data_IF_421210407907
#
_entry.id   IF_421210407907
#
_cell.length_a   1.000
_cell.length_b   1.000
_cell.length_c   1.000
_cell.angle_alpha   90.00
_cell.angle_beta   90.00
_cell.angle_gamma   90.00
#
_symmetry.space_group_name_H-M   'P 1'
#
loop_
_entity.id
_entity.type
_entity.pdbx_description
1 polymer ?
#
# COMPACT_ATOMS: atom_id res chain seq x y z
N UNK A 1 14.99 -19.10 8.41
CA UNK A 1 14.11 -20.31 7.68
C UNK A 1 14.61 -18.94 6.42
N UNK A 2 15.59 -19.87 5.52
CA UNK A 2 16.24 -19.42 4.27
C UNK A 2 15.38 -20.15 2.72
N UNK A 3 14.28 -19.69 2.34
CA UNK A 3 13.71 -20.07 1.38
C UNK A 3 13.60 -18.91 -0.21
N UNK A 4 15.23 -19.20 -0.40
CA UNK A 4 15.79 -18.25 -1.26
C UNK A 4 15.85 -19.70 -2.58
N UNK A 5 15.40 -18.67 -3.80
CA UNK A 5 15.28 -19.14 -4.96
C UNK A 5 15.64 -20.67 -5.41
N UNK A 6 15.01 -21.64 -4.78
CA UNK A 6 15.53 -23.14 -5.22
C UNK A 6 15.21 -23.65 -6.23
N UNK A 7 16.40 -24.24 -6.89
CA UNK A 7 16.56 -24.93 -7.98
C UNK A 7 15.53 -25.94 -8.09
N UNK A 8 14.76 -26.01 -9.36
CA UNK A 8 13.47 -27.21 -9.45
C UNK A 8 11.81 -26.79 -8.86
N UNK A 9 11.94 -25.06 -8.70
CA UNK A 9 10.36 -24.73 -8.23
C UNK A 9 10.18 -23.68 -9.36
N UNK A 10 8.60 -24.27 -9.55
CA UNK A 10 8.04 -22.92 -10.52
C UNK A 10 7.87 -21.71 -9.65
N UNK A 11 8.15 -20.25 -10.28
CA UNK A 11 7.97 -19.17 -10.06
C UNK A 11 6.86 -18.43 -10.71
N UNK A 12 6.00 -17.59 -10.51
CA UNK A 12 5.50 -16.09 -11.04
C UNK A 12 6.30 -15.30 -10.54
N UNK A 13 6.15 -14.54 -11.64
CA UNK A 13 6.61 -12.85 -11.10
C UNK A 13 6.09 -11.81 -11.74
N UNK A 14 5.10 -10.86 -10.89
CA UNK A 14 4.61 -10.25 -10.93
C UNK A 14 5.41 -8.37 -11.15
N UNK A 15 5.30 -7.84 -12.37
CA UNK A 15 5.84 -7.19 -13.13
C UNK A 15 4.92 -5.38 -12.95
N UNK A 16 4.95 -4.40 -12.24
CA UNK A 16 3.98 -3.52 -12.22
C UNK A 16 5.40 -2.03 -12.37
N UNK A 17 4.71 -0.89 -13.43
CA UNK A 17 5.28 0.30 -13.39
C UNK A 17 4.24 1.22 -12.90
N UNK A 18 4.60 2.76 -12.61
CA UNK A 18 3.85 3.92 -12.30
C UNK A 18 3.23 3.95 -13.78
N UNK A 19 1.77 4.18 -13.51
CA UNK A 19 0.76 4.61 -14.77
C UNK A 19 0.14 5.88 -13.48
N UNK A 20 0.13 7.51 -14.55
CA UNK A 20 0.07 8.46 -13.24
C UNK A 20 -1.64 8.41 -13.86
N UNK A 21 -2.25 8.47 -12.63
CA UNK A 21 -3.66 8.32 -12.33
C UNK A 21 -4.36 6.89 -12.16
N UNK A 22 -3.48 6.28 -12.39
CA UNK A 22 -3.91 4.48 -11.94
C UNK A 22 -3.30 3.77 -10.78
N UNK A 23 -1.91 4.24 -11.10
CA UNK A 23 -0.95 2.91 -10.33
C UNK A 23 0.14 3.96 -10.15
N UNK A 24 0.88 3.91 -8.70
CA UNK A 24 2.05 4.42 -8.07
C UNK A 24 3.03 3.74 -7.38
N UNK A 25 4.59 3.48 -7.67
CA UNK A 25 5.04 2.59 -6.59
C UNK A 25 5.76 3.86 -6.05
N UNK A 26 6.80 3.83 -5.14
CA UNK A 26 7.66 4.17 -4.10
C UNK A 26 8.45 4.28 -3.30
N UNK A 27 8.88 5.21 -2.50
CA UNK A 27 9.53 5.05 -0.90
C UNK A 27 9.04 6.17 -0.43
N UNK A 28 8.52 6.06 1.10
CA UNK A 28 8.53 7.37 1.85
C UNK A 28 9.80 6.96 3.23
N UNK A 29 9.89 7.97 4.59
CA UNK A 29 10.54 7.71 5.65
C UNK A 29 9.13 7.55 6.09
N UNK A 30 8.88 6.82 7.35
CA UNK A 30 8.00 7.00 8.35
C UNK A 30 8.76 7.99 9.28
N UNK A 31 8.06 8.59 10.12
CA UNK A 31 8.49 9.22 11.48
C UNK A 31 8.04 8.82 12.50
N UNK A 32 7.34 7.48 13.07
CA UNK A 32 7.25 7.09 14.25
C UNK A 32 6.29 7.70 15.45
N UNK A 33 4.73 8.56 14.36
CA UNK A 33 4.16 8.83 14.32
C UNK A 33 2.84 9.05 14.53
N UNK A 34 1.65 8.79 15.41
CA UNK A 34 0.38 8.58 15.07
C UNK A 34 -0.34 10.26 14.03
N UNK A 35 0.49 10.98 13.70
CA UNK A 35 0.41 12.04 13.29
C UNK A 35 1.59 11.84 11.53
N UNK A 36 1.07 10.19 10.72
CA UNK A 36 2.54 9.79 10.02
C UNK A 36 2.31 11.00 8.69
N UNK A 37 3.25 10.79 7.95
CA UNK A 37 3.84 11.31 6.31
C UNK A 37 2.70 11.11 5.28
N UNK A 38 2.16 12.04 4.74
CA UNK A 38 1.25 11.69 3.79
C UNK A 38 2.47 11.57 2.41
N UNK A 39 1.60 10.73 2.30
CA UNK A 39 2.40 10.29 0.75
C UNK A 39 1.39 10.62 -0.64
N UNK A 40 1.81 11.69 -1.71
CA UNK A 40 1.34 12.01 -2.71
C UNK A 40 1.30 10.87 -3.92
N UNK A 41 -0.26 10.53 -4.15
CA UNK A 41 -0.06 9.66 -5.46
C UNK A 41 -0.77 10.49 -6.49
N UNK A 42 -1.74 11.26 -6.62
CA UNK A 42 -2.25 11.91 -7.51
C UNK A 42 -3.58 11.43 -8.40
N UNK A 43 -3.91 10.51 -7.19
CA UNK A 43 -5.49 9.64 -7.34
C UNK A 43 -5.58 9.20 -6.01
N UNK A 44 -7.03 9.36 -5.55
CA UNK A 44 -7.66 8.12 -4.62
C UNK A 44 -7.28 6.94 -4.38
N UNK A 45 -6.64 6.69 -3.80
CA UNK A 45 -6.01 4.90 -3.90
C UNK A 45 -7.73 3.98 -3.09
N UNK A 46 -7.49 2.67 -4.38
CA UNK A 46 -8.67 2.01 -3.61
C UNK A 46 -8.20 0.88 -2.51
N UNK A 47 -6.52 0.74 -2.63
CA UNK A 47 -5.47 -0.25 -2.54
C UNK A 47 -4.44 0.01 -2.04
N UNK A 48 -3.75 0.15 -1.03
CA UNK A 48 -2.06 0.09 -0.88
C UNK A 48 -1.33 -1.22 -0.20
N UNK A 49 -0.73 -0.87 -0.57
CA UNK A 49 0.34 -2.09 -0.51
C UNK A 49 2.19 -2.10 0.54
N UNK A 50 1.89 -1.86 1.65
CA UNK A 50 3.10 -1.52 2.26
C UNK A 50 4.14 -2.60 2.79
N UNK A 51 5.77 -2.30 2.70
CA UNK A 51 6.87 -2.86 3.18
C UNK A 51 7.85 -2.09 3.61
N UNK A 52 8.45 -2.03 5.36
CA UNK A 52 9.52 -1.60 5.68
C UNK A 52 10.55 -2.42 4.72
N UNK A 53 11.44 -1.66 4.30
CA UNK A 53 13.19 -2.49 3.85
C UNK A 53 14.12 -2.33 4.93
N UNK A 54 14.19 -1.80 5.87
CA UNK A 54 15.15 -1.77 7.15
C UNK A 54 14.89 -2.86 7.70
N UNK A 55 13.82 -2.97 8.18
CA UNK A 55 13.66 -4.05 8.92
C UNK A 55 13.11 -5.59 8.55
N UNK A 56 13.88 -6.54 8.60
CA UNK A 56 13.71 -7.81 7.89
C UNK A 56 12.39 -8.67 8.72
N UNK A 57 12.15 -8.36 10.03
CA UNK A 57 10.63 -8.84 10.35
C UNK A 57 9.54 -8.48 10.43
N UNK A 58 9.26 -7.34 9.97
CA UNK A 58 8.10 -7.19 9.18
C UNK A 58 6.88 -7.68 8.29
N UNK A 59 5.56 -7.77 8.36
CA UNK A 59 5.00 -8.61 7.35
C UNK A 59 4.56 -7.27 6.15
N UNK A 60 4.49 -7.86 4.61
CA UNK A 60 3.82 -7.07 4.10
C UNK A 60 2.52 -6.86 4.69
N UNK A 61 1.98 -4.98 4.35
CA UNK A 61 0.25 -5.53 4.28
C UNK A 61 -0.52 -4.54 3.53
N UNK A 62 -1.46 -4.84 3.10
CA UNK A 62 -2.38 -4.30 2.52
C UNK A 62 -3.91 -3.62 2.85
N UNK A 63 -3.66 -2.36 3.12
CA UNK A 63 -5.17 -1.86 3.16
C UNK A 63 -6.16 -1.54 2.27
N UNK A 64 -7.13 -1.88 2.14
CA UNK A 64 -8.38 -1.12 0.66
C UNK A 64 -9.41 -0.99 1.46
N UNK A 65 -10.04 -0.06 0.42
CA UNK A 65 -11.18 0.31 0.43
C UNK A 65 -12.69 0.01 0.15
N UNK A 66 -12.08 -1.80 0.05
CA UNK A 66 -13.60 -2.62 -0.50
C UNK A 66 -14.04 -3.48 1.05
N UNK A 67 -13.16 -3.14 1.84
CA UNK A 67 -13.10 -3.98 3.22
C UNK A 67 -13.48 -3.08 4.18
N UNK A 68 -12.77 -1.68 3.83
CA UNK A 68 -13.00 -0.94 5.07
C UNK A 68 -13.24 0.82 3.73
N UNK A 69 -14.25 1.06 3.71
CA UNK A 69 -14.84 1.92 2.81
C UNK A 69 -14.39 3.65 3.36
N UNK A 70 -14.28 3.60 5.16
CA UNK A 70 -14.22 4.77 5.41
C UNK A 70 -12.99 5.08 6.12
N UNK A 71 -12.81 6.19 6.53
CA UNK A 71 -11.37 6.35 7.08
C UNK A 71 -11.65 6.07 8.73
N UNK A 72 -10.69 5.77 9.28
CA UNK A 72 -8.98 5.50 9.01
C UNK A 72 -9.56 3.67 8.57
N UNK A 73 -8.56 3.23 7.38
CA UNK A 73 -8.41 2.05 6.96
C UNK A 73 -7.81 1.18 7.58
N UNK A 74 -8.51 0.75 8.51
CA UNK A 74 -7.79 -0.17 9.55
C UNK A 74 -7.30 -1.51 9.39
N UNK A 75 -8.56 -2.46 8.36
CA UNK A 75 -8.00 -3.87 8.04
C UNK A 75 -7.28 -3.95 7.32
N UNK A 76 -6.43 -5.04 7.31
CA UNK A 76 -4.38 -5.32 6.57
C UNK A 76 -4.85 -6.40 6.69
N UNK A 77 -3.99 -6.90 5.35
CA UNK A 77 -3.97 -8.12 4.66
C UNK A 77 -2.70 -8.44 4.55
N UNK A 78 -2.15 -9.91 5.18
CA UNK A 78 -0.59 -10.22 5.19
C UNK A 78 -0.19 -10.89 3.82
N UNK A 79 -0.02 -10.44 3.06
CA UNK A 79 0.30 -11.89 1.82
C UNK A 79 1.02 -12.81 1.74
N UNK A 80 2.16 -12.19 3.30
CA UNK A 80 2.78 -13.41 2.84
C UNK A 80 2.63 -14.23 4.06
N UNK A 81 1.27 -13.90 5.11
CA UNK A 81 0.87 -15.21 5.97
C UNK A 81 -0.05 -15.95 5.08
N UNK A 82 -0.28 -17.04 6.49
CA UNK A 82 -2.24 -18.08 6.08
C UNK A 82 -2.84 -17.62 7.02
N UNK A 83 -2.52 -16.44 7.45
CA UNK A 83 -3.82 -15.86 8.81
C UNK A 83 -4.46 -15.09 8.14
N UNK A 84 -5.63 -14.91 8.22
CA UNK A 84 -6.86 -14.08 7.41
C UNK A 84 -7.13 -13.14 7.99
N UNK A 85 -6.60 -11.62 7.66
CA UNK A 85 -7.02 -10.93 8.06
C UNK A 85 -6.75 -10.35 9.54
N UNK A 86 -5.82 -8.98 9.75
CA UNK A 86 -6.30 -8.43 10.85
C UNK A 86 -6.65 -7.26 11.32
N UNK A 87 -7.40 -6.40 12.70
CA UNK A 87 -7.22 -4.96 12.85
C UNK A 87 -6.13 -4.26 13.14
N UNK A 88 -5.79 -3.36 12.72
CA UNK A 88 -4.32 -2.28 13.12
C UNK A 88 -4.64 -0.89 13.18
N UNK A 89 -3.95 -0.68 13.69
CA UNK A 89 -3.76 1.25 13.22
C UNK A 89 -3.95 1.99 12.03
N UNK A 90 -4.69 2.15 11.53
CA UNK A 90 -5.04 1.88 10.15
C UNK A 90 -4.19 3.69 9.46
N UNK A 91 -4.61 3.65 7.82
CA UNK A 91 -3.84 4.67 6.91
C UNK A 91 -5.70 5.62 6.78
N UNK A 92 -5.36 7.12 6.24
CA UNK A 92 -6.37 7.24 5.70
C UNK A 92 -6.38 7.23 4.15
N UNK A 93 -7.28 7.30 2.93
CA UNK A 93 -7.27 7.30 2.45
C UNK A 93 -8.11 8.76 1.77
N UNK A 94 -7.02 9.16 1.32
CA UNK A 94 -7.20 10.63 0.29
C UNK A 94 -7.49 10.87 -1.23
N UNK A 95 -8.32 11.90 -1.12
CA UNK A 95 -8.49 12.34 -2.80
C UNK A 95 -7.26 12.01 -3.59
N UNK A 96 -5.99 12.59 -3.16
CA UNK A 96 -4.67 12.38 -3.73
C UNK A 96 -3.72 11.67 -3.42
N UNK A 97 -4.03 10.95 -2.63
CA UNK A 97 -3.07 9.76 -1.96
C UNK A 97 -3.53 8.97 -0.56
N UNK A 98 -2.32 9.32 0.30
CA UNK A 98 -2.63 8.66 1.76
C UNK A 98 -2.27 9.26 2.94
N UNK A 99 -2.50 9.21 4.24
CA UNK A 99 -1.91 9.33 5.41
C UNK A 99 -1.71 8.25 6.23
N UNK A 100 -0.46 8.50 7.17
CA UNK A 100 -0.83 7.32 7.87
C UNK A 100 -1.24 7.80 9.48
N UNK A 101 -2.08 7.22 10.57
CA UNK A 101 -2.42 7.35 11.51
C UNK A 101 -1.97 6.53 12.59
N UNK A 102 -0.73 6.36 12.32
CA UNK A 102 0.00 4.74 13.06
C UNK A 102 1.36 5.17 13.21
N UNK A 103 1.88 4.76 14.12
CA UNK A 103 3.26 4.54 14.35
C UNK A 103 4.23 3.25 14.64
N UNK A 104 3.24 2.37 14.04
CA UNK A 104 4.46 1.23 14.30
C UNK A 104 5.30 0.67 12.95
N UNK A 105 6.28 0.25 13.43
CA UNK A 105 7.37 0.18 12.73
C UNK A 105 7.54 -0.48 11.46
N UNK A 106 6.42 -1.49 11.18
CA UNK A 106 5.71 -1.99 10.12
C UNK A 106 5.43 -1.05 8.23
N UNK A 107 5.11 0.33 9.12
CA UNK A 107 4.48 1.37 7.92
C UNK A 107 4.67 2.59 8.54
N UNK A 108 4.82 2.85 9.55
CA UNK A 108 5.39 4.56 9.87
C UNK A 108 6.87 4.35 10.53
N UNK A 109 7.98 3.10 10.95
CA UNK A 109 8.79 3.20 11.61
C UNK A 109 9.36 4.39 11.41
N UNK A 110 10.89 4.96 12.01
CA UNK A 110 11.33 5.93 11.13
C UNK A 110 12.51 5.49 10.42
N UNK A 111 12.02 4.88 9.60
CA UNK A 111 13.15 3.74 8.57
C UNK A 111 12.44 3.82 7.27
N UNK A 112 13.21 3.09 6.32
CA UNK A 112 12.62 2.99 4.77
C UNK A 112 11.25 2.45 4.61
N UNK A 113 10.24 2.96 4.10
CA UNK A 113 8.75 1.85 3.91
C UNK A 113 8.81 2.25 1.75
N UNK A 114 8.56 1.30 1.37
CA UNK A 114 8.35 0.83 0.01
C UNK A 114 6.78 0.75 0.07
N UNK A 115 6.10 1.59 -1.08
CA UNK A 115 5.17 1.63 -1.49
C UNK A 115 4.56 1.16 -2.80
N UNK A 116 3.02 0.22 -2.83
CA UNK A 116 2.33 0.21 -4.00
C UNK A 116 1.28 0.40 -4.28
N UNK A 117 0.36 1.49 -4.85
CA UNK A 117 -0.93 1.86 -4.92
C UNK A 117 -1.76 2.14 -5.89
N UNK A 118 -2.62 1.46 -6.22
CA UNK A 118 -3.99 1.45 -7.34
C UNK A 118 -4.96 2.13 -6.67
N UNK A 119 -5.01 2.82 -7.97
CA UNK A 119 -6.29 4.10 -7.93
C UNK A 119 -7.81 3.50 -7.41
N UNK A 120 -9.06 3.77 -6.90
CA UNK A 120 -10.31 3.60 -7.10
C UNK A 120 -11.04 3.42 -8.09
N UNK A 121 -10.67 4.45 -9.02
CA UNK A 121 -11.25 4.48 -10.86
C UNK A 121 -9.76 5.29 -11.28
N UNK A 122 -9.42 4.91 -12.64
CA UNK A 122 -8.36 5.51 -13.39
C UNK A 122 -9.28 7.08 -13.32
N UNK A 123 -7.86 8.29 -13.64
CA UNK A 123 -8.46 9.51 -13.89
C UNK A 123 -8.56 9.20 -15.02
N UNK A 124 -8.15 8.99 -16.06
CA UNK A 124 -8.34 8.98 -17.36
C UNK A 124 -9.00 7.65 -17.88
N UNK A 125 -9.82 7.58 -18.83
CA UNK A 125 -9.72 5.97 -19.49
C UNK A 125 -8.93 6.00 -20.72
N UNK A 126 -8.95 4.89 -21.21
CA UNK A 126 -8.02 4.23 -22.45
C UNK A 126 -8.28 5.55 -23.82
N UNK A 127 -8.77 6.37 -23.69
CA UNK A 127 -8.98 7.32 -24.51
C UNK A 127 -8.41 9.03 -24.17
N UNK A 128 -7.68 9.18 -23.00
CA UNK A 128 -8.04 10.54 -22.64
C UNK A 128 -8.71 11.20 -21.80
N UNK A 129 -10.21 10.79 -22.13
CA UNK A 129 -11.96 11.13 -21.36
C UNK A 129 -10.92 11.50 -19.73
N UNK A 130 -11.74 12.02 -18.87
CA UNK A 130 -11.57 11.72 -17.58
C UNK A 130 -12.40 10.86 -16.69
N UNK A 131 -12.42 9.99 -16.19
CA UNK A 131 -13.16 9.35 -15.82
C UNK A 131 -14.29 9.53 -14.44
N UNK A 132 -15.30 9.58 -15.07
CA UNK A 132 -16.49 9.53 -14.53
C UNK A 132 -17.15 9.29 -13.82
N UNK A 133 -16.51 8.15 -12.41
CA UNK A 133 -17.02 7.61 -11.95
C UNK A 133 -17.33 7.88 -10.53
N UNK A 134 -19.01 8.31 -10.37
CA UNK A 134 -19.52 9.12 -9.51
C UNK A 134 -19.83 7.85 -8.27
#
# INVERSE_FOLDING_TARGET
YNNTNRVSRNFISYHWHSVPGLQKFGSYEGNESTNGPFIELGFRPSMVMVRNVDENSNDWKIYDGTRNPHNAVTQVLYPNLSGSEDANTGLDFLSNGFKLRDSGSAQNGAETIIYAAWAEAPAFNLYGGQSNAR
#
